data_IF_720868347787
#
_entry.id   IF_720868347787
#
_cell.length_a   1.000
_cell.length_b   1.000
_cell.length_c   1.000
_cell.angle_alpha   90.00
_cell.angle_beta   90.00
_cell.angle_gamma   90.00
#
_symmetry.space_group_name_H-M   'P 1'
#
loop_
_entity.id
_entity.type
_entity.pdbx_description
1 polymer ?
#
# COMPACT_ATOMS: atom_id res chain seq x y z
N UNK A 1 0.65 -11.25 14.22
CA UNK A 1 0.16 -10.12 14.07
C UNK A 1 -1.00 -9.03 13.87
N UNK A 2 -1.16 -8.07 14.53
CA UNK A 2 -2.24 -7.82 14.58
C UNK A 2 -3.06 -6.85 13.72
N UNK A 3 -3.97 -7.36 13.13
CA UNK A 3 -4.62 -6.54 11.91
C UNK A 3 -4.75 -4.70 12.05
N UNK A 4 -4.86 -4.22 13.02
CA UNK A 4 -4.78 -2.98 13.45
C UNK A 4 -3.39 -2.46 13.00
N UNK A 5 -2.06 -2.79 13.22
CA UNK A 5 -0.96 -2.86 13.11
C UNK A 5 -0.42 -2.70 11.52
N UNK A 6 -1.08 -3.74 10.67
CA UNK A 6 -0.95 -4.02 9.56
C UNK A 6 -1.91 -2.94 8.36
N UNK A 7 -2.91 -2.49 8.48
CA UNK A 7 -4.10 -1.36 8.48
C UNK A 7 -3.26 -0.28 8.79
N UNK A 8 -2.30 0.04 9.90
CA UNK A 8 -2.06 1.47 9.82
C UNK A 8 -0.71 1.60 9.42
N UNK A 9 0.38 0.66 9.20
CA UNK A 9 1.42 0.34 8.40
C UNK A 9 0.95 0.46 6.61
N UNK A 10 -0.14 0.05 6.38
CA UNK A 10 -0.63 0.39 5.00
C UNK A 10 -1.20 1.76 4.82
N UNK A 11 -1.62 2.61 5.71
CA UNK A 11 -2.02 4.42 6.15
C UNK A 11 -0.38 4.83 5.86
N UNK A 12 0.65 4.58 6.72
CA UNK A 12 2.20 5.37 6.40
C UNK A 12 2.66 4.91 5.60
N UNK A 13 2.25 3.86 4.75
CA UNK A 13 2.71 3.50 3.08
C UNK A 13 2.16 4.52 2.15
N UNK A 14 0.98 4.72 2.49
CA UNK A 14 -0.05 5.43 1.50
C UNK A 14 0.00 6.61 1.87
N UNK A 15 1.04 7.55 2.53
CA UNK A 15 1.31 8.77 2.46
C UNK A 15 1.89 9.50 1.42
N UNK A 16 1.41 10.86 1.06
CA UNK A 16 1.83 11.40 0.22
C UNK A 16 2.59 12.64 0.76
N UNK A 17 3.34 13.69 -0.11
CA UNK A 17 3.21 14.95 -0.08
C UNK A 17 4.49 14.81 1.46
N UNK A 18 4.61 16.03 2.15
CA UNK A 18 5.29 16.47 3.09
C UNK A 18 5.57 15.42 4.35
N UNK A 19 4.46 14.99 4.18
CA UNK A 19 4.24 13.96 5.75
C UNK A 19 5.27 12.95 5.71
N UNK A 20 5.46 12.87 3.91
CA UNK A 20 6.69 11.51 3.65
C UNK A 20 8.04 11.20 3.91
N UNK A 21 8.37 12.75 4.33
CA UNK A 21 9.89 12.58 5.01
C UNK A 21 10.08 12.73 5.82
N UNK A 22 9.62 11.77 7.49
CA UNK A 22 9.73 11.42 8.09
C UNK A 22 9.86 9.79 7.88
N UNK A 23 10.25 9.06 8.56
CA UNK A 23 10.84 7.29 8.50
C UNK A 23 9.53 6.55 8.81
N UNK A 24 9.04 5.67 7.96
CA UNK A 24 7.81 5.00 7.87
C UNK A 24 7.98 3.87 9.40
N UNK A 25 8.66 3.97 9.87
CA UNK A 25 9.38 3.15 11.69
C UNK A 25 8.07 4.24 12.57
N UNK A 26 8.93 5.54 12.52
CA UNK A 26 8.65 6.75 13.37
C UNK A 26 7.51 7.22 13.26
N UNK A 27 6.64 7.28 11.92
CA UNK A 27 4.90 7.21 11.59
C UNK A 27 4.31 6.33 12.28
N UNK A 28 4.68 5.12 11.69
CA UNK A 28 3.96 4.07 12.50
C UNK A 28 3.66 4.01 13.89
N UNK A 29 4.75 4.67 14.86
CA UNK A 29 5.09 4.33 16.26
C UNK A 29 4.11 6.14 16.69
N UNK A 30 3.48 6.51 15.73
CA UNK A 30 3.11 8.06 16.56
C UNK A 30 1.90 7.46 16.92
N UNK A 31 1.19 5.74 16.38
CA UNK A 31 -0.49 5.27 16.83
C UNK A 31 0.08 3.98 16.75
N UNK A 32 1.16 3.49 17.19
CA UNK A 32 1.51 2.06 18.44
C UNK A 32 2.99 2.59 18.87
N UNK A 33 2.96 3.43 19.82
CA UNK A 33 4.65 3.65 20.50
C UNK A 33 5.20 2.63 20.87
N UNK A 34 4.28 1.62 21.42
CA UNK A 34 5.49 0.59 22.29
C UNK A 34 5.63 -0.85 21.03
N UNK A 35 5.41 -0.35 19.81
CA UNK A 35 5.59 -1.70 18.45
C UNK A 35 7.05 -1.89 18.51
N UNK A 36 7.69 -2.98 18.31
CA UNK A 36 9.31 -3.60 18.51
C UNK A 36 9.39 -3.24 16.55
N UNK A 37 10.44 -2.88 16.48
CA UNK A 37 11.29 -2.91 15.73
C UNK A 37 10.55 -3.60 14.34
N UNK A 38 11.16 -5.23 14.75
CA UNK A 38 10.84 -6.25 13.77
C UNK A 38 9.43 -6.68 13.57
N UNK A 39 8.48 -6.08 14.92
CA UNK A 39 7.00 -6.01 14.55
C UNK A 39 6.74 -4.91 12.88
N UNK A 40 7.19 -4.11 13.60
CA UNK A 40 6.92 -2.96 12.40
C UNK A 40 7.55 -2.98 11.27
N UNK A 41 8.59 -3.34 11.13
CA UNK A 41 9.54 -3.71 9.84
C UNK A 41 8.51 -4.95 9.22
N UNK A 42 7.78 -6.09 9.93
CA UNK A 42 7.07 -7.13 9.01
C UNK A 42 5.92 -6.48 8.44
N UNK A 43 4.76 -5.54 9.39
CA UNK A 43 4.14 -4.54 8.94
C UNK A 43 4.18 -3.77 7.70
N UNK A 44 4.86 -3.03 8.01
CA UNK A 44 5.48 -2.48 6.73
C UNK A 44 6.06 -3.31 5.38
N UNK A 45 6.81 -4.11 5.52
CA UNK A 45 7.15 -4.93 4.50
C UNK A 45 5.71 -5.57 3.89
N UNK A 46 4.91 -5.51 4.49
CA UNK A 46 3.58 -6.52 4.29
C UNK A 46 2.73 -5.22 3.14
N UNK A 47 2.82 -4.16 4.03
CA UNK A 47 2.26 -3.01 2.95
C UNK A 47 2.84 -2.46 1.84
N UNK A 48 4.15 -2.40 1.86
CA UNK A 48 5.16 -2.33 0.70
C UNK A 48 4.74 -3.47 -0.35
N UNK A 49 4.64 -4.95 -0.22
CA UNK A 49 4.07 -5.74 -1.04
C UNK A 49 2.82 -5.52 -1.63
N UNK A 50 2.18 -4.80 -0.91
CA UNK A 50 0.82 -4.14 -1.33
C UNK A 50 0.55 -3.31 -2.44
N UNK A 51 2.04 -2.44 -2.63
CA UNK A 51 2.07 -1.12 -3.29
C UNK A 51 3.05 -2.09 -4.33
N UNK A 52 3.91 -2.92 -4.84
CA UNK A 52 4.74 -4.01 -5.41
C UNK A 52 3.56 -4.45 -6.02
N UNK A 53 2.71 -5.11 -5.76
CA UNK A 53 1.23 -5.50 -6.58
C UNK A 53 0.70 -4.90 -7.03
N UNK A 54 0.10 -3.76 -6.65
CA UNK A 54 -0.91 -2.19 -7.12
C UNK A 54 -0.28 -1.85 -8.42
N UNK A 55 1.23 -1.60 -8.18
CA UNK A 55 2.05 -1.36 -9.56
C UNK A 55 2.11 -2.50 -10.73
N UNK A 56 2.24 -3.14 -10.58
CA UNK A 56 2.13 -4.48 -11.37
C UNK A 56 0.72 -5.04 -11.88
N UNK A 57 -0.26 -4.40 -11.20
CA UNK A 57 -1.89 -4.52 -11.65
C UNK A 57 -2.21 -3.36 -12.57
N UNK A 58 -1.51 -1.83 -12.13
CA UNK A 58 -1.47 -0.70 -12.62
C UNK A 58 -1.22 -0.93 -13.98
N UNK A 59 -0.40 -1.86 -14.82
CA UNK A 59 0.04 -2.09 -16.15
C UNK A 59 -0.86 -3.01 -16.76
N UNK A 60 -1.33 -4.04 -15.86
CA UNK A 60 -2.46 -4.68 -16.92
C UNK A 60 -3.69 -3.80 -16.83
N UNK A 61 -4.04 -2.86 -16.09
CA UNK A 61 -5.32 -2.11 -16.26
C UNK A 61 -4.39 -0.88 -17.72
N UNK A 62 -3.70 -0.36 -17.70
CA UNK A 62 -3.17 0.21 -18.46
C UNK A 62 -2.72 0.06 -19.93
N UNK A 63 -3.00 -1.78 -20.07
CA UNK A 63 -3.23 -2.01 -21.20
C UNK A 63 -4.25 -2.82 -21.17
N UNK A 64 -4.99 -2.59 -20.83
CA UNK A 64 -6.84 -3.30 -21.16
C UNK A 64 -7.04 -4.47 -20.50
N UNK A 65 -6.10 -5.30 -20.27
CA UNK A 65 -5.97 -6.52 -20.27
C UNK A 65 -7.24 -6.54 -18.63
N UNK A 66 -7.38 -5.84 -17.66
CA UNK A 66 -7.87 -5.54 -16.29
C UNK A 66 -8.73 -4.14 -16.51
N UNK A 67 -9.67 -4.65 -15.81
CA UNK A 67 -10.30 -3.49 -15.47
C UNK A 67 -9.60 -2.90 -13.62
N UNK A 68 -9.53 -1.53 -13.35
CA UNK A 68 -9.90 -1.02 -12.05
C UNK A 68 -10.19 -1.86 -11.02
N UNK A 69 -11.33 -2.21 -10.88
CA UNK A 69 -12.32 -2.92 -10.25
C UNK A 69 -11.54 -3.91 -9.68
N UNK A 70 -11.29 -4.99 -11.14
CA UNK A 70 -10.52 -6.47 -10.75
C UNK A 70 -8.92 -6.09 -10.20
N UNK A 71 -8.48 -5.04 -10.28
CA UNK A 71 -6.84 -4.83 -10.19
C UNK A 71 -7.66 -4.88 -8.39
N UNK A 72 -8.05 -3.74 -8.09
CA UNK A 72 -8.77 -3.58 -6.35
C UNK A 72 -9.59 -4.68 -5.67
N UNK A 73 -9.99 -5.85 -6.88
CA UNK A 73 -10.57 -6.87 -6.02
C UNK A 73 -9.15 -8.03 -5.52
N UNK A 74 -8.31 -8.11 -7.05
CA UNK A 74 -7.09 -9.06 -6.27
C UNK A 74 -6.17 -8.45 -4.99
N UNK A 75 -6.15 -7.04 -5.00
CA UNK A 75 -5.47 -6.51 -4.01
C UNK A 75 -6.29 -7.22 -2.59
N UNK A 76 -7.46 -7.21 -2.30
CA UNK A 76 -7.96 -7.79 -1.79
C UNK A 76 -8.35 -9.71 -1.30
N UNK A 77 -7.95 -10.14 -2.38
CA UNK A 77 -7.82 -11.47 -2.51
C UNK A 77 -6.05 -11.67 -1.56
N UNK A 78 -6.91 -12.70 -0.32
CA UNK A 78 -5.77 -13.52 0.30
C UNK A 78 -5.11 -12.11 1.26
N UNK A 79 -6.05 -10.44 1.83
CA UNK A 79 -5.22 -9.98 2.58
C UNK A 79 -6.75 -9.46 3.30
N UNK A 80 -7.20 -10.28 4.07
CA UNK A 80 -8.24 -10.01 4.90
C UNK A 80 -8.56 -8.92 5.88
N UNK A 81 -6.98 -8.13 6.09
CA UNK A 81 -6.63 -7.27 6.88
C UNK A 81 -6.51 -5.66 6.06
N UNK A 82 -6.58 -6.05 5.06
CA UNK A 82 -6.82 -4.92 3.82
C UNK A 82 -7.88 -4.15 3.63
N UNK A 83 -8.42 -2.88 3.82
CA UNK A 83 -9.42 -2.56 3.58
C UNK A 83 -9.99 -1.98 2.17
N UNK A 84 -11.30 -1.95 1.84
CA UNK A 84 -11.23 -2.07 0.09
C UNK A 84 -10.86 -0.15 -0.29
N UNK A 85 -10.62 0.32 0.47
CA UNK A 85 -10.45 1.87 0.71
C UNK A 85 -8.99 1.85 0.71
N UNK A 86 -8.07 1.38 1.38
CA UNK A 86 -6.95 1.44 1.06
C UNK A 86 -6.35 0.36 -0.21
N UNK A 87 -7.18 -0.45 -0.73
CA UNK A 87 -7.32 -1.08 -1.64
C UNK A 87 -7.21 -0.06 -2.89
N UNK A 88 -8.23 0.73 -3.09
CA UNK A 88 -8.27 1.42 -4.00
C UNK A 88 -7.37 3.00 -4.19
N UNK A 89 -6.82 3.12 -2.54
CA UNK A 89 -5.73 4.14 -2.48
C UNK A 89 -4.44 3.42 -3.38
N UNK A 90 -3.89 2.82 -3.11
CA UNK A 90 -2.78 1.42 -2.79
C UNK A 90 -2.72 1.60 -4.86
N UNK A 91 -4.45 1.26 -5.62
CA UNK A 91 -4.37 1.22 -6.80
C UNK A 91 -4.09 2.24 -7.71
N UNK A 92 -4.57 3.39 -6.94
CA UNK A 92 -4.69 4.94 -8.08
C UNK A 92 -3.10 5.21 -7.42
N UNK A 93 -2.28 4.91 -6.63
CA UNK A 93 -0.79 5.17 -6.11
C UNK A 93 0.09 4.48 -7.36
N UNK A 94 -0.60 3.16 -7.42
CA UNK A 94 0.07 2.04 -8.45
C UNK A 94 0.24 2.65 -10.06
N UNK A 95 -0.77 3.28 -10.54
CA UNK A 95 -0.99 3.75 -11.85
C UNK A 95 -0.52 4.75 -11.80
N UNK A 96 -0.85 5.85 -10.74
CA UNK A 96 0.02 7.25 -10.68
C UNK A 96 2.27 6.70 -11.06
N UNK A 97 2.35 6.01 -10.22
CA UNK A 97 3.87 5.57 -10.58
C UNK A 97 4.05 4.57 -11.75
N UNK A 98 3.47 3.92 -12.46
CA UNK A 98 3.48 3.52 -13.66
C UNK A 98 3.16 4.68 -14.90
N UNK A 99 2.26 5.69 -14.59
CA UNK A 99 2.53 6.79 -15.55
C UNK A 99 3.37 7.54 -15.30
N UNK A 100 4.00 7.98 -14.16
CA UNK A 100 5.45 8.42 -14.21
C UNK A 100 6.68 8.01 -14.72
N UNK A 101 6.51 6.47 -14.44
CA UNK A 101 7.66 5.83 -15.07
C UNK A 101 8.05 5.82 -16.22
N UNK A 102 6.90 5.39 -16.95
CA UNK A 102 6.52 5.15 -18.38
C UNK A 102 6.04 5.90 -19.38
N UNK A 103 5.39 7.54 -19.11
CA UNK A 103 4.77 8.37 -19.52
C UNK A 103 4.09 7.99 -20.61
N UNK A 104 3.19 8.13 -20.80
CA UNK A 104 2.46 7.89 -22.05
C UNK A 104 1.36 8.20 -21.77
#
# INVERSE_FOLDING_TARGET
>A
MNDEVLMAAMDVVLTWGPERTRPEFDRLRDTFPDIDKSAAARALGAAAKVIDDAENLAREVKTGRMSMQQAESKLLENRAWLSPEQASRAQNQGMYYDWREYGE
#
